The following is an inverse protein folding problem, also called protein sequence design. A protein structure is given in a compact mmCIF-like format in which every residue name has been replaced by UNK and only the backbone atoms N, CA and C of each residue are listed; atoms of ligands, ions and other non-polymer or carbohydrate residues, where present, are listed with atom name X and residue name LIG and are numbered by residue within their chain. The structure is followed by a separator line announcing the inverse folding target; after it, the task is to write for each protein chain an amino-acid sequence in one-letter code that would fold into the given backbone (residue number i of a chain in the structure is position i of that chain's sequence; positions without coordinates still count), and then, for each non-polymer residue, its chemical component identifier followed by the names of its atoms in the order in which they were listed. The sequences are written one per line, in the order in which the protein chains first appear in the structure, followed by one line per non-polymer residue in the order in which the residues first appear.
data_IF_232565061157
#
_entry.id   IF_232565061157
#
_cell.length_a   1.000
_cell.length_b   1.000
_cell.length_c   1.000
_cell.angle_alpha   90.00
_cell.angle_beta   90.00
_cell.angle_gamma   90.00
#
_symmetry.space_group_name_H-M   'P 1'
#
loop_
_entity.id
_entity.type
_entity.pdbx_description
1 polymer ?
#
# COMPACT_ATOMS: atom_id res chain seq x y z
N UNK A 1 25.77 11.89 -26.12
CA UNK A 1 26.87 10.80 -25.26
C UNK A 1 25.76 9.54 -25.13
N UNK A 2 26.83 8.37 -25.20
CA UNK A 2 26.21 7.24 -25.15
C UNK A 2 26.29 6.81 -23.70
N UNK A 3 24.61 6.03 -23.73
CA UNK A 3 24.09 6.00 -22.55
C UNK A 3 25.03 4.66 -21.78
N UNK A 4 25.49 4.55 -20.43
CA UNK A 4 26.22 3.92 -19.89
C UNK A 4 25.30 2.45 -19.35
N UNK A 5 23.70 3.17 -18.99
CA UNK A 5 22.71 2.09 -18.58
C UNK A 5 22.37 1.24 -19.53
N UNK A 6 21.83 0.12 -19.81
CA UNK A 6 20.84 -0.80 -20.69
C UNK A 6 19.77 -0.18 -20.79
N UNK A 7 18.68 -0.42 -21.77
CA UNK A 7 18.23 0.58 -22.38
C UNK A 7 16.54 0.16 -21.42
N UNK A 8 17.15 -1.39 -21.05
CA UNK A 8 16.07 -1.81 -20.28
C UNK A 8 15.88 -1.57 -19.05
N UNK A 9 17.09 -0.79 -18.43
CA UNK A 9 16.83 -0.36 -16.94
C UNK A 9 17.12 1.41 -17.26
N UNK A 10 17.29 2.10 -18.34
CA UNK A 10 17.49 3.54 -18.09
C UNK A 10 15.74 3.71 -18.61
N UNK A 11 15.13 3.20 -19.25
CA UNK A 11 13.59 3.49 -19.52
C UNK A 11 12.93 3.79 -17.88
N UNK A 12 12.83 2.45 -17.44
CA UNK A 12 12.09 3.15 -16.00
C UNK A 12 12.53 3.89 -15.26
N UNK A 13 13.62 4.29 -14.54
CA UNK A 13 14.57 4.81 -14.25
C UNK A 13 14.63 6.26 -14.60
N UNK A 14 14.65 6.82 -16.11
CA UNK A 14 14.09 7.90 -16.32
C UNK A 14 12.62 8.33 -16.66
N UNK A 15 11.72 7.49 -16.42
CA UNK A 15 10.19 7.55 -16.16
C UNK A 15 10.04 7.88 -15.00
N UNK A 16 11.04 7.13 -14.12
CA UNK A 16 11.02 7.47 -12.47
C UNK A 16 11.43 8.96 -11.64
N UNK A 17 12.31 9.94 -11.99
CA UNK A 17 13.35 10.57 -11.55
C UNK A 17 13.64 11.66 -12.70
N UNK A 18 12.98 11.23 -14.04
CA UNK A 18 13.23 12.45 -15.09
C UNK A 18 14.08 12.35 -16.23
N UNK A 19 14.56 12.53 -17.25
CA UNK A 19 15.58 12.41 -18.43
C UNK A 19 16.55 13.23 -17.94
N UNK A 20 16.34 14.22 -17.30
CA UNK A 20 17.95 15.40 -16.68
C UNK A 20 18.52 14.65 -15.87
N UNK A 21 17.75 14.31 -14.64
CA UNK A 21 18.06 13.68 -13.51
C UNK A 21 19.15 12.80 -13.76
N UNK A 22 18.32 11.66 -15.08
CA UNK A 22 18.90 10.25 -15.52
C UNK A 22 20.32 10.67 -16.33
N UNK A 23 20.23 11.67 -17.12
CA UNK A 23 21.72 11.97 -17.68
C UNK A 23 22.74 12.82 -16.33
N UNK A 24 22.28 13.82 -15.45
CA UNK A 24 23.11 14.49 -14.71
C UNK A 24 23.72 12.90 -13.46
N UNK A 25 22.55 12.49 -12.64
CA UNK A 25 23.32 11.55 -11.82
C UNK A 25 24.09 9.72 -12.15
N UNK A 26 23.21 9.72 -13.72
CA UNK A 26 23.88 8.54 -13.58
C UNK A 26 24.85 8.33 -15.22
N UNK A 27 24.46 9.19 -16.18
CA UNK A 27 25.50 9.08 -17.25
C UNK A 27 26.73 10.03 -16.83
N UNK A 28 26.99 11.03 -16.00
CA UNK A 28 27.76 11.80 -15.86
C UNK A 28 28.26 11.90 -14.26
N UNK A 29 27.82 10.99 -13.83
CA UNK A 29 27.82 10.19 -12.49
C UNK A 29 28.18 11.68 -11.14
N UNK A 30 27.71 12.62 -11.83
CA UNK A 30 27.40 14.13 -10.82
C UNK A 30 26.19 13.13 -9.29
N UNK A 31 26.40 12.83 -8.65
CA UNK A 31 25.61 12.29 -7.18
C UNK A 31 25.57 13.49 -6.29
N UNK A 32 26.45 14.63 -6.41
CA UNK A 32 26.17 15.97 -5.62
C UNK A 32 25.39 16.91 -6.02
N UNK A 33 24.80 17.02 -7.40
CA UNK A 33 23.34 17.36 -7.36
C UNK A 33 22.31 17.78 -6.20
N UNK A 34 22.15 18.87 -5.62
CA UNK A 34 21.15 18.50 -4.26
C UNK A 34 19.59 18.52 -5.27
N UNK A 35 19.30 19.21 -5.97
CA UNK A 35 17.77 18.94 -6.68
C UNK A 35 17.89 17.75 -7.12
N UNK A 36 18.60 17.01 -8.15
CA UNK A 36 18.82 15.80 -8.76
C UNK A 36 18.34 14.53 -7.39
N UNK A 37 19.39 14.63 -6.51
CA UNK A 37 19.84 13.75 -5.67
C UNK A 37 18.63 13.36 -4.95
N UNK A 38 18.03 14.65 -4.73
CA UNK A 38 16.83 14.89 -3.53
C UNK A 38 15.76 14.52 -4.06
N UNK A 39 15.43 14.95 -5.62
CA UNK A 39 14.65 14.41 -6.15
C UNK A 39 14.52 12.52 -6.25
N UNK A 40 15.16 12.13 -6.98
CA UNK A 40 15.45 11.15 -7.08
C UNK A 40 15.25 9.79 -5.79
N UNK A 41 15.73 10.23 -4.46
CA UNK A 41 15.92 9.63 -3.01
C UNK A 41 14.51 9.56 -2.56
N UNK A 42 13.33 10.94 -3.09
CA UNK A 42 11.88 10.92 -2.22
C UNK A 42 11.15 9.70 -3.61
N UNK A 43 11.62 10.02 -4.52
CA UNK A 43 10.89 9.34 -5.51
C UNK A 43 10.97 7.43 -5.25
N UNK A 44 12.35 7.35 -5.12
CA UNK A 44 13.23 5.93 -4.70
C UNK A 44 12.10 5.08 -3.53
N UNK A 45 12.59 6.34 -2.19
CA UNK A 45 11.80 5.94 -0.83
C UNK A 45 10.67 5.40 -1.43
N UNK A 46 9.30 6.77 -2.01
CA UNK A 46 8.45 6.23 -2.13
C UNK A 46 7.57 5.12 -2.64
N UNK A 47 9.01 4.46 -3.86
CA UNK A 47 8.56 3.15 -4.93
C UNK A 47 9.01 2.14 -3.86
N UNK A 48 9.87 1.97 -2.87
CA UNK A 48 10.57 1.40 -2.04
C UNK A 48 9.24 1.02 -1.21
N UNK A 49 8.56 2.04 -0.33
CA UNK A 49 7.76 1.49 0.50
C UNK A 49 6.67 0.95 0.01
N UNK A 50 6.07 1.61 -1.09
CA UNK A 50 4.89 0.76 -1.97
C UNK A 50 5.28 -1.20 -2.27
N UNK A 51 6.73 -0.79 -2.65
CA UNK A 51 6.79 -2.42 -3.05
C UNK A 51 7.07 -3.20 -1.76
N UNK A 52 7.81 -2.55 -0.43
CA UNK A 52 7.98 -3.47 1.25
C UNK A 52 6.24 -3.65 0.89
N UNK A 53 5.51 -2.96 1.02
CA UNK A 53 3.64 -3.24 0.78
C UNK A 53 3.24 -4.12 0.68
N UNK A 54 3.68 -4.31 -0.85
CA UNK A 54 3.40 -5.78 -1.65
C UNK A 54 4.25 -7.01 -0.46
N UNK A 55 4.80 -6.81 -0.24
CA UNK A 55 5.60 -8.24 0.61
C UNK A 55 6.08 -8.74 1.96
N UNK A 56 5.25 -7.31 2.91
CA UNK A 56 5.54 -7.30 4.46
C UNK A 56 4.26 -8.23 5.01
N UNK A 57 3.15 -8.62 4.45
CA UNK A 57 2.22 -9.81 4.82
C UNK A 57 2.98 -11.22 4.38
N UNK A 58 3.30 -10.92 3.06
CA UNK A 58 3.25 -12.62 2.28
C UNK A 58 4.53 -13.82 3.09
N UNK A 59 5.20 -13.37 4.47
CA UNK A 59 5.85 -14.25 5.48
C UNK A 59 4.70 -15.24 5.91
N UNK A 60 3.77 -13.97 6.32
CA UNK A 60 2.78 -14.75 7.22
C UNK A 60 1.53 -15.32 6.57
N UNK A 61 1.61 -14.78 5.24
CA UNK A 61 0.40 -15.69 4.45
C UNK A 61 0.64 -17.43 4.25
N UNK A 62 2.29 -17.37 3.97
CA UNK A 62 3.54 -18.76 3.66
C UNK A 62 2.95 -19.27 4.75
N UNK A 63 3.19 -18.74 6.48
CA UNK A 63 3.08 -19.61 8.02
C UNK A 63 1.51 -19.95 7.57
N UNK A 64 0.73 -19.38 7.59
CA UNK A 64 -0.81 -19.67 7.85
C UNK A 64 -1.26 -21.05 6.78
N UNK A 65 -0.60 -20.78 5.60
CA UNK A 65 -0.80 -22.01 4.37
C UNK A 65 0.47 -23.36 4.62
N UNK A 66 1.49 -22.93 5.28
CA UNK A 66 2.23 -24.19 6.12
C UNK A 66 1.81 -24.73 7.14
N UNK A 67 1.28 -24.17 7.99
CA UNK A 67 0.62 -24.03 9.85
C UNK A 67 -0.34 -25.28 9.15
N UNK A 68 -1.57 -24.79 7.84
CA UNK A 68 -2.68 -25.26 8.39
C UNK A 68 -3.79 -24.72 9.43
N UNK A 69 -2.71 -23.61 10.47
CA UNK A 69 -3.64 -23.13 11.93
C UNK A 69 -3.75 -21.68 11.69
N UNK A 70 -4.49 -21.21 12.41
CA UNK A 70 -4.62 -19.59 12.49
C UNK A 70 -4.62 -19.43 13.84
N UNK A 71 -4.40 -20.52 14.94
CA UNK A 71 -3.60 -20.25 16.42
C UNK A 71 -2.81 -18.86 16.86
N UNK A 72 -3.67 -18.04 17.30
CA UNK A 72 -2.76 -17.29 17.57
C UNK A 72 -3.12 -15.82 16.95
N UNK A 73 -4.08 -16.09 15.71
CA UNK A 73 -4.66 -14.83 14.91
C UNK A 73 -5.60 -14.40 15.17
N UNK A 74 -5.71 -13.22 15.28
CA UNK A 74 -6.96 -12.43 15.46
C UNK A 74 -7.67 -11.58 14.57
N UNK A 75 -8.84 -12.35 13.94
CA UNK A 75 -9.63 -11.78 13.24
C UNK A 75 -9.79 -9.94 12.89
N UNK A 76 -10.38 -10.00 14.50
CA UNK A 76 -10.51 -8.51 14.83
C UNK A 76 -9.93 -7.29 14.61
N UNK A 77 -8.10 -7.96 14.32
CA UNK A 77 -7.26 -7.03 14.48
C UNK A 77 -7.37 -6.91 12.91
N UNK A 78 -7.46 -7.83 12.04
CA UNK A 78 -7.07 -7.77 10.06
C UNK A 78 -8.18 -7.14 9.75
N UNK A 79 -9.32 -7.39 10.26
CA UNK A 79 -10.61 -6.30 10.00
C UNK A 79 -10.43 -4.87 10.19
N UNK A 80 -9.60 -4.67 11.61
CA UNK A 80 -9.72 -3.21 11.83
C UNK A 80 -8.17 -2.48 10.46
N UNK A 81 -7.44 -3.51 10.40
CA UNK A 81 -6.08 -3.13 9.50
C UNK A 81 -7.15 -2.74 8.02
N UNK A 82 -8.16 -3.76 7.47
CA UNK A 82 -8.50 -3.44 6.43
C UNK A 82 -9.62 -2.26 6.56
N UNK A 83 -10.20 -1.68 7.08
CA UNK A 83 -11.03 -0.85 7.56
C UNK A 83 -9.88 0.80 8.09
N UNK A 84 -8.80 0.39 8.24
CA UNK A 84 -7.94 1.43 8.65
C UNK A 84 -7.34 1.99 7.04
N UNK A 85 -6.83 0.54 6.27
CA UNK A 85 -6.36 1.15 4.93
C UNK A 85 -7.64 1.34 3.93
N UNK A 86 -8.71 1.43 4.10
CA UNK A 86 -9.75 2.08 3.32
C UNK A 86 -10.01 3.32 3.67
N UNK A 87 -10.12 3.46 4.72
CA UNK A 87 -9.97 5.19 5.42
C UNK A 87 -8.84 5.77 4.46
N UNK A 88 -7.54 5.13 4.73
CA UNK A 88 -5.97 5.48 3.71
C UNK A 88 -6.53 6.01 2.67
N UNK A 89 -6.82 4.45 2.31
CA UNK A 89 -7.01 4.91 0.66
C UNK A 89 -8.26 6.01 -0.25
N UNK A 90 -9.68 5.85 0.86
CA UNK A 90 -10.37 6.75 0.46
C UNK A 90 -9.85 8.31 0.51
N UNK A 91 -9.16 8.49 1.19
CA UNK A 91 -8.74 9.70 2.14
C UNK A 91 -7.97 10.17 0.78
N UNK A 92 -6.58 9.73 1.09
CA UNK A 92 -5.72 9.70 -0.02
C UNK A 92 -6.09 9.90 -1.88
N UNK A 93 -6.79 9.03 -2.09
CA UNK A 93 -7.34 8.78 -3.57
C UNK A 93 -8.45 10.14 -3.66
N UNK A 94 -9.77 10.78 -2.79
CA UNK A 94 -10.48 11.38 -3.27
C UNK A 94 -9.85 13.19 -2.96
N UNK A 95 -8.58 13.07 -2.45
CA UNK A 95 -7.36 14.26 -1.92
C UNK A 95 -6.88 14.94 -3.22
N UNK A 96 -6.19 13.75 -3.91
CA UNK A 96 -5.56 13.96 -5.51
C UNK A 96 -4.28 13.33 -5.20
N UNK A 97 -3.93 12.98 -4.02
CA UNK A 97 -2.70 12.46 -3.89
C UNK A 97 -2.21 11.17 -4.35
N UNK A 98 -0.59 11.76 -4.85
CA UNK A 98 -0.06 10.43 -5.64
C UNK A 98 -0.37 9.24 -4.84
N UNK A 99 -0.19 7.92 -5.84
CA UNK A 99 0.11 6.53 -6.10
C UNK A 99 0.80 6.21 -4.16
N UNK A 100 2.38 6.83 -4.80
CA UNK A 100 3.23 6.76 -4.04
C UNK A 100 2.85 6.82 -2.17
N UNK A 101 1.51 7.72 -1.87
CA UNK A 101 1.51 7.98 -0.53
C UNK A 101 0.19 6.71 -0.16
N UNK A 102 -0.57 6.11 -1.35
CA UNK A 102 -1.60 5.61 -0.45
C UNK A 102 -1.32 3.65 -0.87
N UNK A 103 -0.30 3.83 -2.07
CA UNK A 103 0.12 2.52 -2.88
C UNK A 103 0.18 1.44 -1.83
N UNK A 104 0.98 1.49 -0.59
CA UNK A 104 1.05 0.34 0.34
C UNK A 104 -0.49 0.09 0.93
N UNK A 105 -1.03 0.80 1.28
CA UNK A 105 -2.13 0.94 2.08
C UNK A 105 -2.99 0.13 1.26
N UNK A 106 -3.05 0.48 -0.56
CA UNK A 106 -3.84 -0.82 -1.47
C UNK A 106 -3.24 -1.97 -0.90
N UNK A 107 -1.96 -2.33 -1.42
CA UNK A 107 -1.42 -3.68 -1.36
C UNK A 107 -1.57 -4.70 0.07
N UNK A 108 -1.45 -3.97 0.91
CA UNK A 108 -0.95 -4.59 2.28
C UNK A 108 -3.05 -4.94 2.54
N UNK A 109 -3.67 -3.93 2.45
CA UNK A 109 -5.55 -4.40 2.43
C UNK A 109 -5.72 -5.15 1.40
N UNK A 110 -5.31 -5.48 0.27
CA UNK A 110 -5.33 -6.69 -0.36
C UNK A 110 -5.06 -7.87 0.03
N UNK A 111 -3.75 -8.28 0.62
CA UNK A 111 -3.34 -8.87 1.62
C UNK A 111 -3.89 -9.56 2.35
N UNK A 112 -4.58 -8.45 3.09
CA UNK A 112 -5.06 -8.67 4.68
C UNK A 112 -6.79 -9.48 4.50
N UNK A 113 -7.29 -8.63 3.31
CA UNK A 113 -8.48 -9.88 2.65
C UNK A 113 -8.42 -11.37 2.35
N UNK A 114 -7.60 -11.62 1.91
CA UNK A 114 -6.65 -12.84 1.55
C UNK A 114 -6.85 -13.35 2.94
N UNK A 115 -6.00 -12.89 3.63
CA UNK A 115 -5.37 -13.66 5.26
C UNK A 115 -6.93 -13.64 5.79
N UNK A 116 -7.65 -12.94 5.77
CA UNK A 116 -9.26 -13.05 6.23
C UNK A 116 -9.80 -14.09 6.22
N UNK A 117 -10.01 -14.23 4.32
CA UNK A 117 -10.67 -15.18 3.98
C UNK A 117 -9.90 -16.90 4.63
N UNK A 118 -8.71 -16.96 4.46
CA UNK A 118 -7.89 -17.84 5.07
C UNK A 118 -8.05 -18.31 6.62
N UNK A 119 -8.25 -17.79 7.08
CA UNK A 119 -9.07 -17.47 8.88
C UNK A 119 -10.01 -18.61 8.84
N UNK A 120 -10.61 -17.79 8.00
CA UNK A 120 -12.23 -18.09 8.18
C UNK A 120 -12.52 -19.58 7.35
N UNK A 121 -11.56 -19.61 6.12
CA UNK A 121 -11.62 -20.96 5.97
C UNK A 121 -11.04 -22.58 7.04
N UNK A 122 -10.09 -21.69 7.81
CA UNK A 122 -9.45 -22.39 8.77
C UNK A 122 -10.16 -23.09 10.15
N UNK A 123 -10.48 -21.93 10.07
CA UNK A 123 -12.35 -21.98 11.56
C UNK A 123 -13.14 -22.69 11.38
N UNK A 124 -13.25 -22.93 9.84
CA UNK A 124 -14.94 -23.88 9.85
C UNK A 124 -15.64 -22.77 9.54
N UNK A 125 -15.72 -21.60 9.73
CA UNK A 125 -16.54 -20.34 9.30
C UNK A 125 -16.86 -19.49 7.95
N UNK A 126 -16.16 -20.57 7.61
CA UNK A 126 -16.60 -19.81 5.85
C UNK A 126 -17.54 -18.69 5.56
N UNK A 127 -18.67 -18.89 5.95
CA UNK A 127 -20.20 -17.97 5.56
C UNK A 127 -19.74 -16.64 6.36
N UNK A 128 -19.32 -16.69 8.00
CA UNK A 128 -19.17 -15.21 8.47
C UNK A 128 -18.00 -14.58 7.68
N UNK A 129 -17.08 -15.22 6.67
CA UNK A 129 -15.57 -14.92 6.16
C UNK A 129 -16.47 -13.79 4.94
N UNK A 130 -17.31 -14.82 4.40
CA UNK A 130 -17.85 -14.30 2.66
C UNK A 130 -18.34 -12.97 3.70
N UNK A 131 -19.38 -12.78 4.45
CA UNK A 131 -19.82 -11.84 4.81
C UNK A 131 -19.38 -10.85 5.36
N UNK A 132 -18.28 -10.88 6.22
CA UNK A 132 -17.38 -9.77 6.67
C UNK A 132 -16.98 -9.21 5.26
N UNK A 133 -16.15 -9.83 4.46
CA UNK A 133 -15.53 -9.41 3.52
C UNK A 133 -16.04 -8.56 2.60
N UNK A 134 -17.98 -9.32 2.50
CA UNK A 134 -18.41 -8.36 1.75
C UNK A 134 -18.87 -7.03 2.28
N UNK A 135 -18.95 -6.80 3.79
CA UNK A 135 -19.09 -5.79 4.64
C UNK A 135 -18.28 -4.83 4.60
N UNK A 136 -16.89 -5.39 4.14
CA UNK A 136 -15.68 -4.38 4.20
C UNK A 136 -15.60 -3.65 2.96
N UNK A 137 -15.72 -4.68 1.43
CA UNK A 137 -16.17 -4.05 0.79
C UNK A 137 -16.89 -2.97 0.44
N UNK A 138 -18.63 -2.58 0.95
CA UNK A 138 -19.55 -1.94 1.13
C UNK A 138 -18.66 -0.86 2.02
N UNK A 139 -18.12 -1.15 3.29
CA UNK A 139 -17.65 -0.16 3.81
C UNK A 139 -16.90 1.02 2.82
N UNK A 140 -15.55 0.41 2.14
CA UNK A 140 -14.83 0.85 1.42
C UNK A 140 -15.72 1.52 0.25
N UNK A 141 -16.63 0.94 -0.81
CA UNK A 141 -17.27 2.00 -1.47
C UNK A 141 -18.41 2.64 -1.06
N UNK A 142 -18.43 3.20 0.33
CA UNK A 142 -19.06 4.37 1.18
C UNK A 142 -17.87 5.55 1.26
N UNK A 143 -16.98 5.08 1.76
CA UNK A 143 -15.70 5.80 2.54
C UNK A 143 -14.90 6.68 1.14
N UNK A 144 -15.28 6.36 -0.52
CA UNK A 144 -14.78 6.78 -1.50
C UNK A 144 -15.73 7.58 -1.99
N UNK A 145 -16.93 7.20 -1.56
CA UNK A 145 -18.49 8.34 -2.14
C UNK A 145 -18.47 9.44 -1.61
N UNK A 146 -18.48 11.13 -2.28
CA UNK A 146 -18.47 11.94 -1.24
C UNK A 146 -19.85 12.46 -0.36
N UNK A 147 -20.64 11.67 -1.18
CA UNK A 147 -22.21 12.23 -0.51
C UNK A 147 -22.81 10.88 0.47
N UNK A 148 -21.87 9.70 0.48
CA UNK A 148 -22.55 9.22 1.69
C UNK A 148 -21.57 9.38 3.22
N UNK A 149 -20.02 9.79 2.58
CA UNK A 149 -18.73 10.46 3.57
C UNK A 149 -18.29 11.42 3.37
N UNK A 150 -18.89 12.85 3.95
CA UNK A 150 -18.20 14.20 4.09
C UNK A 150 -16.75 13.99 4.42
N UNK A 151 -15.95 15.14 4.00
CA UNK A 151 -14.85 15.48 3.46
C UNK A 151 -14.51 15.20 5.01
N UNK A 152 -14.72 16.34 6.26
CA UNK A 152 -14.65 16.54 7.51
C UNK A 152 -14.04 15.06 8.46
N UNK A 153 -15.29 14.31 7.80
CA UNK A 153 -15.28 13.02 8.86
C UNK A 153 -14.47 12.07 7.95
N UNK A 154 -14.42 11.83 7.13
CA UNK A 154 -13.23 11.11 6.14
C UNK A 154 -11.98 11.81 6.74
N UNK A 155 -11.31 12.82 6.82
CA UNK A 155 -10.30 13.46 7.50
C UNK A 155 -10.24 12.98 9.26
N UNK A 156 -10.79 13.20 9.63
CA UNK A 156 -11.07 12.92 11.27
C UNK A 156 -10.53 11.41 11.60
N UNK A 157 -11.41 10.32 10.74
CA UNK A 157 -11.24 8.83 10.59
C UNK A 157 -9.63 8.62 10.10
N UNK A 158 -9.48 9.39 8.86
CA UNK A 158 -7.99 9.26 8.34
C UNK A 158 -7.18 9.32 9.70
N UNK A 159 -7.09 10.58 10.50
CA UNK A 159 -6.47 10.98 11.99
C UNK A 159 -6.42 10.13 13.33
N UNK A 160 -7.14 9.24 13.07
CA UNK A 160 -8.03 8.03 14.28
C UNK A 160 -7.05 6.71 13.69
N UNK A 161 -7.04 6.62 12.42
CA UNK A 161 -6.02 5.37 12.00
C UNK A 161 -4.58 5.04 11.82
N UNK A 162 -4.48 6.49 12.18
CA UNK A 162 -2.59 6.67 11.72
C UNK A 162 -2.30 5.41 13.46
N UNK A 163 -2.40 5.87 14.04
CA UNK A 163 -1.74 5.25 15.65
C UNK A 163 -2.19 3.56 14.99
N UNK A 164 -2.99 2.72 14.47
CA UNK A 164 -3.08 1.41 14.11
C UNK A 164 -2.46 1.12 13.42
N UNK A 165 -2.22 1.68 12.30
CA UNK A 165 -1.09 1.22 11.00
C UNK A 165 0.23 0.96 12.06
N UNK A 166 0.82 1.63 12.66
CA UNK A 166 2.31 2.13 13.31
C UNK A 166 2.53 0.87 14.51
N UNK A 167 1.32 0.26 15.03
CA UNK A 167 0.66 -0.92 15.70
C UNK A 167 1.78 -2.15 15.05
#
# INVERSE_FOLDING_TARGET
MTPWLPEFLRSPVAALIGEPCTVTLIDEFNLFDPHCLRHALSKGLGLGIVLGGCIVKLPQLFKILKSKSVAGISLSSYVLEVLANAITLAYNFRKGYSFTTYGEALFIGAQNIVITLLILAFTGRAAQGVATNVLLLIFTYAMFTPSMVGGALLSTLYGLTIPLVIS
#
